data_IF_943567075111
#
_entry.id   IF_943567075111
#
_cell.length_a   1.000
_cell.length_b   1.000
_cell.length_c   1.000
_cell.angle_alpha   90.00
_cell.angle_beta   90.00
_cell.angle_gamma   90.00
#
_symmetry.space_group_name_H-M   'P 1'
#
loop_
_entity.id
_entity.type
_entity.pdbx_description
1 polymer ?
#
# COMPACT_ATOMS: atom_id res chain seq x y z
N UNK A 1 32.37 10.11 15.91
CA UNK A 1 31.09 10.31 14.97
C UNK A 1 31.65 11.04 13.44
N UNK A 2 31.70 10.12 12.38
CA UNK A 2 31.84 10.60 11.25
C UNK A 2 30.78 11.03 10.43
N UNK A 3 30.18 11.71 9.30
CA UNK A 3 29.01 11.46 8.91
C UNK A 3 29.23 10.93 7.65
N UNK A 4 28.41 10.58 7.21
CA UNK A 4 28.18 9.62 6.13
C UNK A 4 28.92 9.69 4.98
N UNK A 5 28.65 11.02 4.13
CA UNK A 5 29.25 11.47 3.24
C UNK A 5 30.66 11.85 3.29
N UNK A 6 31.30 11.72 4.61
CA UNK A 6 32.84 11.82 4.85
C UNK A 6 33.65 10.65 4.99
N UNK A 7 33.13 9.30 5.23
CA UNK A 7 33.31 8.29 5.84
C UNK A 7 34.34 7.96 4.94
N UNK A 8 34.13 7.56 3.43
CA UNK A 8 35.56 7.06 2.22
C UNK A 8 36.41 8.59 2.79
N UNK A 9 36.43 9.53 2.60
CA UNK A 9 37.47 10.25 2.51
C UNK A 9 38.03 10.44 4.11
N UNK A 10 37.51 10.33 5.12
CA UNK A 10 38.20 10.37 6.43
C UNK A 10 39.09 8.99 6.73
N UNK A 11 38.52 7.52 6.27
CA UNK A 11 39.37 6.25 6.41
C UNK A 11 40.31 6.20 5.29
N UNK A 12 40.36 7.23 4.31
CA UNK A 12 41.17 7.39 3.05
C UNK A 12 42.28 7.58 3.84
N UNK A 13 41.91 9.28 4.37
CA UNK A 13 42.78 10.12 5.10
C UNK A 13 43.62 9.55 6.32
N UNK A 14 43.05 8.45 7.28
CA UNK A 14 43.80 8.14 8.34
C UNK A 14 44.14 6.63 7.60
N UNK A 15 43.42 6.21 6.64
CA UNK A 15 44.42 4.92 5.93
C UNK A 15 44.90 3.65 7.44
N UNK A 16 45.78 2.86 7.44
CA UNK A 16 46.24 2.51 8.82
C UNK A 16 46.32 3.14 9.89
N UNK A 17 46.43 4.56 10.02
CA UNK A 17 45.98 4.98 11.70
C UNK A 17 45.08 5.21 12.08
N UNK A 18 44.07 4.30 11.26
CA UNK A 18 42.46 4.42 12.23
C UNK A 18 43.00 3.36 13.29
N UNK A 19 43.44 2.33 12.75
CA UNK A 19 44.09 1.40 13.93
C UNK A 19 44.53 1.77 15.16
N UNK A 20 45.54 2.89 14.92
CA UNK A 20 46.26 3.17 16.34
C UNK A 20 45.41 3.31 17.19
N UNK A 21 45.91 2.90 18.39
CA UNK A 21 45.56 2.81 19.99
C UNK A 21 46.05 3.95 20.48
N UNK A 22 45.06 4.68 21.34
CA UNK A 22 45.53 5.78 22.10
C UNK A 22 45.48 5.15 23.48
N UNK A 23 46.95 5.60 23.76
CA UNK A 23 47.61 5.59 25.47
C UNK A 23 47.47 6.99 25.76
N UNK A 24 47.16 6.74 27.34
CA UNK A 24 46.78 7.73 28.26
C UNK A 24 48.28 8.57 28.52
N UNK A 25 49.44 7.98 28.68
CA UNK A 25 51.17 8.18 28.61
C UNK A 25 52.09 7.38 27.79
N UNK A 26 52.89 7.94 27.81
CA UNK A 26 54.30 7.12 27.06
C UNK A 26 54.52 5.81 28.09
N UNK A 27 54.19 5.63 28.83
CA UNK A 27 55.02 4.86 29.88
C UNK A 27 53.90 3.68 29.62
N UNK A 28 52.73 3.89 29.53
CA UNK A 28 51.39 2.61 29.22
C UNK A 28 51.61 2.60 28.08
N UNK A 29 51.96 3.18 26.99
CA UNK A 29 52.24 3.11 25.36
C UNK A 29 53.24 1.61 25.29
N UNK A 30 54.49 2.33 26.21
CA UNK A 30 55.76 1.10 26.29
C UNK A 30 55.24 -0.25 26.94
N UNK A 31 54.69 -0.03 28.23
CA UNK A 31 54.13 -1.29 28.83
C UNK A 31 53.17 -2.11 27.85
N UNK A 32 52.13 -2.08 26.95
CA UNK A 32 51.57 -2.55 26.05
C UNK A 32 52.70 -2.68 24.97
N UNK A 33 53.67 -2.16 24.44
CA UNK A 33 54.36 -2.88 23.33
C UNK A 33 55.21 -3.98 23.68
N UNK A 34 55.25 -3.83 25.16
CA UNK A 34 55.64 -4.99 26.16
C UNK A 34 55.55 -6.11 26.07
N UNK A 35 53.79 -5.79 26.32
CA UNK A 35 53.27 -7.24 26.06
C UNK A 35 53.20 -7.66 24.96
N UNK A 36 53.01 -6.91 23.91
CA UNK A 36 52.78 -7.74 22.54
C UNK A 36 54.10 -8.51 22.24
N UNK A 37 54.87 -7.65 22.65
CA UNK A 37 56.38 -8.76 21.95
C UNK A 37 56.44 -9.86 23.10
N UNK A 38 56.08 -10.14 24.19
CA UNK A 38 56.09 -10.83 24.95
C UNK A 38 55.35 -12.28 24.82
N UNK A 39 54.30 -11.70 24.28
CA UNK A 39 53.12 -13.00 23.58
C UNK A 39 53.28 -12.93 22.63
N UNK A 40 53.84 -12.30 21.49
CA UNK A 40 54.38 -12.47 19.79
C UNK A 40 52.65 -12.03 19.38
N UNK A 41 51.54 -11.12 19.89
CA UNK A 41 50.41 -11.17 19.25
C UNK A 41 50.21 -9.79 18.55
N UNK A 42 51.43 -9.73 17.78
CA UNK A 42 51.80 -8.76 16.61
C UNK A 42 52.11 -7.06 16.92
N UNK A 43 51.83 -6.24 15.92
CA UNK A 43 52.11 -4.88 15.82
C UNK A 43 51.26 -3.90 16.22
N UNK A 44 50.92 -2.96 16.54
CA UNK A 44 50.43 -1.69 16.53
C UNK A 44 51.10 -0.59 16.78
N UNK A 45 50.76 0.33 16.81
CA UNK A 45 51.05 2.06 16.65
C UNK A 45 50.42 2.61 17.75
N UNK A 46 51.21 3.24 18.89
CA UNK A 46 50.31 4.25 19.97
C UNK A 46 50.60 5.42 19.58
N UNK A 47 49.66 6.10 20.11
CA UNK A 47 49.55 7.62 20.13
C UNK A 47 49.33 7.94 21.92
N UNK A 48 50.25 8.19 22.86
CA UNK A 48 50.90 8.48 23.68
C UNK A 48 50.18 10.22 24.01
N UNK A 49 49.17 10.66 24.77
CA UNK A 49 48.76 11.35 24.61
C UNK A 49 49.30 12.49 25.60
N UNK A 50 50.24 12.52 26.69
CA UNK A 50 50.95 12.93 27.25
C UNK A 50 52.65 13.65 25.89
N UNK A 51 52.42 12.52 25.28
CA UNK A 51 53.58 13.54 24.23
C UNK A 51 53.27 13.95 22.58
N UNK A 52 52.16 14.04 22.22
CA UNK A 52 51.57 14.40 20.99
C UNK A 52 51.57 15.68 21.06
N UNK A 53 52.56 16.34 20.05
CA UNK A 53 52.41 17.45 19.68
C UNK A 53 51.53 17.70 18.55
N UNK A 54 50.64 18.86 18.45
CA UNK A 54 49.92 19.44 17.52
C UNK A 54 50.05 20.25 17.10
N UNK A 55 50.98 21.08 15.75
CA UNK A 55 51.50 21.85 14.97
C UNK A 55 50.10 23.01 14.97
N UNK A 56 48.80 22.94 15.18
CA UNK A 56 47.42 23.34 14.77
C UNK A 56 47.11 23.12 13.51
N UNK A 57 46.11 23.53 13.26
CA UNK A 57 45.13 23.28 12.07
C UNK A 57 45.89 24.33 10.57
N UNK A 58 45.78 23.82 9.30
CA UNK A 58 45.83 24.50 8.47
C UNK A 58 44.88 24.79 8.09
N UNK A 59 44.35 26.44 7.88
CA UNK A 59 43.26 26.47 7.70
C UNK A 59 43.09 26.58 6.21
N UNK A 60 41.72 25.80 5.86
CA UNK A 60 41.10 25.29 4.53
C UNK A 60 40.39 26.16 3.88
N UNK A 61 41.06 26.88 2.92
CA UNK A 61 40.78 28.11 1.82
C UNK A 61 38.87 27.95 1.41
N UNK A 62 38.15 28.86 1.31
CA UNK A 62 36.66 28.69 1.06
C UNK A 62 36.56 29.01 0.19
N UNK A 63 37.47 28.34 -0.95
CA UNK A 63 37.18 28.41 -2.08
C UNK A 63 36.01 26.65 -3.05
N UNK A 64 35.31 27.67 -3.83
CA UNK A 64 34.50 26.60 -4.18
C UNK A 64 35.22 24.94 -4.22
N UNK A 65 34.52 24.04 -3.95
CA UNK A 65 35.04 22.41 -3.82
C UNK A 65 35.66 21.78 -2.59
N UNK A 66 36.40 23.05 -1.84
CA UNK A 66 36.74 22.85 -0.38
C UNK A 66 35.97 22.62 0.59
N UNK A 67 35.38 21.60 1.19
CA UNK A 67 34.84 21.34 1.97
C UNK A 67 34.93 21.44 3.88
N UNK A 68 36.47 21.59 4.08
CA UNK A 68 37.07 22.30 5.07
C UNK A 68 38.22 21.40 5.57
N UNK A 69 38.53 21.71 6.94
CA UNK A 69 39.67 20.74 7.80
C UNK A 69 39.00 19.44 7.99
N UNK A 70 39.82 18.16 8.30
CA UNK A 70 38.94 16.86 8.23
C UNK A 70 38.94 16.53 9.84
N UNK A 71 39.93 18.09 10.84
CA UNK A 71 39.60 17.53 12.01
C UNK A 71 38.33 18.32 12.71
N UNK A 72 37.84 19.35 11.86
CA UNK A 72 36.68 19.93 11.99
C UNK A 72 35.44 19.32 11.41
N UNK A 73 35.70 17.90 10.56
CA UNK A 73 34.60 17.62 9.59
C UNK A 73 33.83 16.18 10.62
N UNK A 74 34.79 16.01 12.12
CA UNK A 74 34.23 15.21 12.62
C UNK A 74 34.01 15.32 13.87
N UNK A 75 33.19 14.58 14.80
CA UNK A 75 32.95 14.81 16.46
C UNK A 75 33.56 13.75 17.00
N UNK A 76 34.33 13.66 18.35
CA UNK A 76 34.68 13.30 19.08
C UNK A 76 34.95 13.88 20.74
N UNK A 77 35.60 12.99 21.35
CA UNK A 77 35.27 13.41 22.87
C UNK A 77 36.99 14.31 23.21
N UNK A 78 36.54 15.25 24.12
CA UNK A 78 37.51 16.14 24.66
C UNK A 78 39.09 15.58 24.77
N UNK A 79 38.73 14.63 25.47
CA UNK A 79 39.51 13.28 26.34
C UNK A 79 40.40 12.98 24.87
N UNK A 80 39.99 12.58 23.66
CA UNK A 80 40.95 12.03 22.62
C UNK A 80 41.09 13.49 21.76
N UNK A 81 41.01 14.38 21.79
CA UNK A 81 41.38 15.35 21.19
C UNK A 81 42.56 15.79 20.30
N UNK A 82 43.51 15.71 21.26
CA UNK A 82 45.28 15.73 20.65
C UNK A 82 45.15 14.51 20.13
N UNK A 83 44.86 13.34 19.83
CA UNK A 83 45.02 12.37 19.03
C UNK A 83 44.44 12.73 17.62
N UNK A 84 42.73 13.09 17.39
CA UNK A 84 42.78 13.17 16.12
C UNK A 84 43.01 14.84 15.64
N UNK A 85 43.27 15.65 16.17
CA UNK A 85 44.03 16.58 15.64
C UNK A 85 45.14 16.40 15.44
N UNK A 86 46.15 15.47 15.98
CA UNK A 86 47.63 14.86 15.29
C UNK A 86 47.33 14.72 14.02
N UNK A 87 46.17 13.64 13.60
CA UNK A 87 46.04 12.83 12.70
C UNK A 87 45.45 13.69 11.94
N UNK A 88 44.01 14.84 11.93
CA UNK A 88 43.45 15.20 11.12
C UNK A 88 43.62 16.02 10.42
N UNK A 89 44.49 17.14 11.64
CA UNK A 89 44.50 19.33 11.49
C UNK A 89 45.43 19.22 10.37
N UNK A 90 45.61 18.89 9.40
CA UNK A 90 46.83 19.21 8.32
C UNK A 90 46.19 18.57 7.24
N UNK A 91 44.84 17.73 7.15
CA UNK A 91 44.15 17.04 6.07
C UNK A 91 42.67 17.88 5.79
N UNK A 92 42.69 18.48 4.54
CA UNK A 92 41.53 19.05 3.92
C UNK A 92 40.58 18.37 3.19
N UNK A 93 39.56 18.16 3.13
CA UNK A 93 38.23 17.57 2.21
C UNK A 93 38.00 18.05 1.64
N UNK A 94 38.58 17.70 -0.04
CA UNK A 94 37.71 18.03 -0.99
C UNK A 94 36.40 17.34 -2.02
N UNK A 95 35.70 17.93 -2.98
CA UNK A 95 34.98 17.43 -3.46
C UNK A 95 35.23 16.33 -4.85
N UNK A 96 36.44 16.44 -5.36
CA UNK A 96 37.05 16.18 -6.45
C UNK A 96 38.30 16.86 -7.03
N UNK A 97 39.36 15.64 -7.06
CA UNK A 97 40.37 16.48 -7.80
C UNK A 97 41.09 17.64 -8.44
N UNK A 98 39.92 18.08 -9.26
CA UNK A 98 39.75 19.70 -9.63
C UNK A 98 39.92 20.66 -8.70
N UNK A 99 39.38 20.38 -7.76
CA UNK A 99 38.97 21.47 -6.71
C UNK A 99 40.08 21.20 -5.38
N UNK A 100 40.70 20.22 -5.65
CA UNK A 100 41.76 19.87 -4.37
C UNK A 100 42.89 20.62 -5.60
N UNK A 101 42.99 20.43 -6.31
CA UNK A 101 44.15 20.96 -7.41
C UNK A 101 44.13 23.01 -7.20
N UNK A 102 42.91 23.46 -7.38
CA UNK A 102 42.38 24.53 -7.81
C UNK A 102 42.93 24.91 -6.49
N UNK A 103 42.57 24.62 -5.21
CA UNK A 103 42.81 25.03 -3.70
C UNK A 103 44.44 24.73 -3.30
N UNK A 104 44.60 23.62 -3.71
CA UNK A 104 46.29 23.45 -3.65
C UNK A 104 47.41 24.56 -4.48
N UNK A 105 46.90 25.34 -5.56
CA UNK A 105 47.54 26.23 -6.60
C UNK A 105 47.05 27.86 -5.45
N UNK A 106 46.36 27.83 -5.08
CA UNK A 106 45.92 29.36 -4.97
C UNK A 106 46.65 29.06 -3.70
N UNK A 107 46.55 27.89 -2.42
CA UNK A 107 47.31 27.95 -1.20
C UNK A 107 48.84 28.29 -1.44
N UNK A 108 49.41 27.63 -2.79
CA UNK A 108 50.99 27.59 -2.76
C UNK A 108 51.48 29.06 -3.11
N UNK A 109 50.40 29.71 -4.31
CA UNK A 109 50.47 31.44 -4.95
C UNK A 109 50.60 32.07 -3.60
N UNK A 110 49.74 32.17 -2.42
CA UNK A 110 49.34 33.28 -1.19
C UNK A 110 50.78 33.45 -0.17
N UNK A 111 51.44 32.14 -0.63
CA UNK A 111 52.46 31.88 0.68
C UNK A 111 53.88 32.19 -0.50
N UNK A 112 54.33 31.92 -1.83
CA UNK A 112 55.26 31.87 -2.35
C UNK A 112 55.55 33.14 -2.21
N UNK A 113 54.77 34.76 -2.20
CA UNK A 113 54.58 35.60 -2.08
C UNK A 113 56.06 35.74 -0.78
N UNK A 114 56.58 35.08 0.06
CA UNK A 114 57.57 35.48 1.29
C UNK A 114 57.46 36.32 2.34
N UNK A 115 56.36 36.53 2.68
CA UNK A 115 55.89 37.11 3.95
C UNK A 115 54.15 36.73 4.74
N UNK A 116 54.88 36.30 5.41
CA UNK A 116 53.71 35.16 6.70
C UNK A 116 53.72 37.12 7.17
N UNK A 117 52.60 36.98 7.72
CA UNK A 117 52.16 37.96 8.56
C UNK A 117 52.86 37.75 10.13
N UNK A 118 53.82 38.53 10.61
CA UNK A 118 55.01 38.75 12.03
C UNK A 118 55.41 37.86 11.64
N UNK A 119 56.97 38.40 10.91
CA UNK A 119 57.77 38.13 11.03
C UNK A 119 58.75 36.91 11.18
N UNK A 120 59.03 35.67 11.30
CA UNK A 120 59.10 34.82 12.05
C UNK A 120 59.90 33.73 10.45
N UNK A 121 61.34 33.84 10.71
CA UNK A 121 62.12 33.19 9.59
C UNK A 121 62.32 32.16 9.51
N UNK A 122 60.93 31.25 8.79
CA UNK A 122 61.28 29.72 8.66
C UNK A 122 59.77 29.86 7.35
N UNK A 123 60.64 30.03 6.15
CA UNK A 123 59.78 30.57 4.79
C UNK A 123 59.37 28.80 3.96
N UNK A 124 59.54 27.81 5.07
CA UNK A 124 58.25 27.13 4.37
C UNK A 124 57.04 27.08 4.83
N UNK A 125 56.22 27.03 3.66
CA UNK A 125 54.27 27.34 3.42
C UNK A 125 54.47 25.51 4.09
N UNK A 126 53.37 25.53 5.38
CA UNK A 126 52.82 24.28 5.77
C UNK A 126 51.98 23.70 4.26
N UNK A 127 52.15 22.76 3.19
CA UNK A 127 51.33 22.15 2.77
C UNK A 127 50.37 21.28 3.36
N UNK A 128 49.12 20.85 3.22
CA UNK A 128 47.94 20.57 3.51
C UNK A 128 48.36 19.36 2.86
N UNK A 129 47.54 17.86 3.23
CA UNK A 129 47.36 16.64 2.76
C UNK A 129 46.01 16.86 2.10
N UNK A 130 45.32 16.69 1.01
CA UNK A 130 44.36 16.38 0.36
C UNK A 130 43.37 15.65 0.11
N UNK A 131 42.58 15.21 0.34
CA UNK A 131 41.53 14.22 0.64
C UNK A 131 40.48 14.37 -0.47
N UNK A 132 39.63 14.30 -1.22
CA UNK A 132 38.51 13.75 -2.47
C UNK A 132 37.43 12.83 -1.72
N UNK A 133 36.00 13.26 -1.65
CA UNK A 133 34.97 12.27 -1.61
C UNK A 133 35.04 10.75 -2.10
N UNK A 134 35.79 10.93 -3.08
CA UNK A 134 36.09 9.49 -4.11
C UNK A 134 37.61 8.77 -3.22
N UNK A 135 38.15 9.42 -2.27
CA UNK A 135 39.44 8.37 -1.77
C UNK A 135 40.01 8.74 -2.20
N UNK A 136 40.92 9.56 -3.31
CA UNK A 136 41.99 10.33 -3.71
C UNK A 136 42.86 11.17 -2.69
N UNK A 137 43.95 10.87 -2.60
CA UNK A 137 45.09 11.68 -1.81
C UNK A 137 46.02 12.26 -2.79
N UNK A 138 45.82 13.79 -2.26
CA UNK A 138 47.11 14.44 -2.69
C UNK A 138 48.13 14.67 -1.07
N UNK A 139 49.66 14.20 -1.42
CA UNK A 139 50.34 14.70 -0.11
C UNK A 139 51.15 16.22 -0.60
N UNK A 140 51.18 16.37 0.67
CA UNK A 140 52.46 18.03 0.22
C UNK A 140 53.36 17.75 -0.30
N UNK A 141 53.91 16.65 -0.86
CA UNK A 141 55.08 16.78 -2.41
C UNK A 141 54.77 16.21 -3.31
N UNK A 142 53.31 16.33 -3.45
CA UNK A 142 52.89 16.70 -5.19
C UNK A 142 52.22 14.81 -5.05
N UNK A 143 52.76 14.05 -4.47
CA UNK A 143 51.91 12.72 -4.76
C UNK A 143 50.78 12.52 -4.77
N UNK A 144 49.95 12.02 -5.78
CA UNK A 144 49.09 11.64 -5.66
C UNK A 144 48.73 10.13 -5.85
N UNK A 145 47.88 9.92 -4.95
CA UNK A 145 47.08 8.32 -4.94
C UNK A 145 45.69 8.16 -5.08
N UNK A 146 45.37 7.42 -6.15
CA UNK A 146 43.90 7.32 -6.39
C UNK A 146 43.59 5.58 -7.34
N UNK A 147 42.28 5.29 -7.81
CA UNK A 147 42.09 4.04 -8.13
C UNK A 147 40.66 3.86 -7.14
N UNK A 148 40.52 2.16 -8.48
CA UNK A 148 39.71 1.54 -7.67
C UNK A 148 40.18 0.34 -6.60
N UNK A 149 40.00 0.78 -5.44
CA UNK A 149 40.71 -0.57 -4.54
C UNK A 149 40.11 -1.62 -5.08
N UNK A 150 39.83 -2.54 -5.71
CA UNK A 150 39.00 -3.68 -6.45
C UNK A 150 38.85 -4.68 -5.63
N UNK A 151 37.53 -5.09 -5.13
CA UNK A 151 37.13 -5.90 -4.31
C UNK A 151 38.09 -6.24 -2.98
N UNK A 152 39.58 -5.91 -2.36
CA UNK A 152 40.00 -5.94 -1.22
C UNK A 152 39.08 -5.26 -0.04
N UNK A 153 37.84 -5.55 0.02
CA UNK A 153 37.24 -5.42 1.22
C UNK A 153 37.92 -5.31 2.71
N UNK A 154 38.82 -5.06 2.81
CA UNK A 154 38.25 -4.30 4.30
C UNK A 154 37.40 -3.36 4.43
N UNK A 155 36.17 -3.91 4.40
CA UNK A 155 34.93 -3.64 4.75
C UNK A 155 35.24 -1.71 4.89
N UNK A 156 34.70 -0.94 5.02
CA UNK A 156 34.70 0.38 5.49
C UNK A 156 34.82 0.68 7.04
N UNK A 157 35.46 0.48 8.09
CA UNK A 157 35.73 0.39 9.15
C UNK A 157 34.51 1.23 9.52
N UNK A 158 34.98 2.32 9.44
CA UNK A 158 33.87 3.58 9.59
C UNK A 158 32.24 3.32 9.45
N UNK A 159 31.88 2.59 8.11
CA UNK A 159 30.59 2.32 7.39
C UNK A 159 30.00 0.98 8.31
N UNK A 160 30.75 0.01 8.68
CA UNK A 160 30.53 -0.91 9.53
C UNK A 160 30.41 -0.85 10.98
N UNK A 161 31.06 0.40 11.53
CA UNK A 161 30.97 0.17 12.87
C UNK A 161 29.58 1.70 12.75
N UNK A 162 28.62 2.42 12.38
CA UNK A 162 27.84 3.02 12.11
C UNK A 162 26.68 1.93 11.58
N UNK A 163 26.89 1.14 10.81
CA UNK A 163 26.22 0.02 10.47
C UNK A 163 25.59 -0.74 11.64
N UNK A 164 26.63 -1.34 12.46
CA UNK A 164 26.08 -2.14 13.57
C UNK A 164 25.78 -1.52 14.85
N UNK A 165 25.75 0.23 14.77
CA UNK A 165 24.88 0.83 15.71
C UNK A 165 23.44 1.37 15.13
N UNK A 166 23.72 1.70 13.76
CA UNK A 166 21.99 1.67 13.34
C UNK A 166 21.15 0.32 13.48
N UNK A 167 21.76 -0.50 13.08
CA UNK A 167 20.86 -2.16 12.77
C UNK A 167 19.83 -2.66 13.62
N UNK A 168 20.10 -2.37 14.81
CA UNK A 168 19.50 -3.05 16.31
C UNK A 168 18.18 -2.24 16.04
N UNK A 169 18.21 -0.28 15.77
CA UNK A 169 16.89 0.39 15.58
C UNK A 169 16.31 -0.28 14.42
N UNK A 170 16.96 -0.33 13.43
CA UNK A 170 16.46 -0.72 12.09
C UNK A 170 15.52 -2.24 12.04
N UNK A 171 15.90 -2.70 12.90
CA UNK A 171 15.94 -4.32 13.24
C UNK A 171 14.85 -4.08 14.00
N UNK A 172 14.59 -3.40 15.37
CA UNK A 172 13.21 -3.54 16.52
C UNK A 172 11.92 -2.48 15.41
N UNK A 173 12.77 -1.57 14.54
CA UNK A 173 11.39 -0.50 13.61
C UNK A 173 11.23 -2.04 12.64
N UNK A 174 11.63 -2.78 11.85
CA UNK A 174 11.23 -3.60 11.24
C UNK A 174 10.06 -4.93 11.56
N UNK A 175 10.72 -5.21 12.99
CA UNK A 175 10.28 -5.63 13.54
C UNK A 175 8.39 -5.98 14.06
N UNK A 176 8.53 -4.15 14.07
CA UNK A 176 7.46 -3.44 14.76
C UNK A 176 6.62 -3.42 13.53
N UNK A 177 6.89 -3.48 12.56
CA UNK A 177 6.23 -3.11 11.07
C UNK A 177 5.77 -4.76 10.73
N UNK A 178 6.41 -5.89 10.64
CA UNK A 178 5.86 -7.00 10.46
C UNK A 178 4.77 -7.53 11.24
N UNK A 179 4.71 -6.88 13.16
CA UNK A 179 3.72 -7.29 14.28
C UNK A 179 2.61 -6.59 13.45
N UNK A 180 2.73 -5.41 13.17
CA UNK A 180 1.13 -4.39 13.23
C UNK A 180 0.86 -5.10 11.94
N UNK A 181 1.31 -5.55 10.77
CA UNK A 181 0.99 -5.82 9.29
C UNK A 181 0.33 -7.33 9.29
N UNK A 182 0.76 -8.27 10.72
CA UNK A 182 0.17 -9.91 10.91
C UNK A 182 -1.21 -9.14 11.43
N UNK A 183 -1.19 -8.23 12.27
CA UNK A 183 -2.47 -8.12 13.18
C UNK A 183 -3.48 -7.74 12.21
N UNK A 184 -2.95 -6.82 11.52
CA UNK A 184 -4.36 -6.29 10.16
C UNK A 184 -3.85 -6.94 9.25
N UNK A 185 -3.56 -8.30 8.79
CA UNK A 185 -3.88 -9.74 8.31
C UNK A 185 -4.56 -10.36 8.55
N UNK A 186 -4.36 -10.98 10.00
CA UNK A 186 -5.22 -11.75 10.75
C UNK A 186 -6.93 -10.93 10.90
N UNK A 187 -6.85 -9.58 11.57
CA UNK A 187 -8.02 -8.89 11.32
C UNK A 187 -8.98 -8.97 9.86
N UNK A 188 -8.40 -8.91 8.85
CA UNK A 188 -8.77 -9.03 7.92
C UNK A 188 -9.24 -10.33 7.14
N UNK A 189 -8.42 -10.80 7.34
CA UNK A 189 -9.49 -12.96 7.53
C UNK A 189 -10.09 -13.09 8.52
N UNK A 190 -10.50 -13.02 9.34
CA UNK A 190 -11.55 -12.91 10.47
C UNK A 190 -12.36 -12.46 9.70
N UNK A 191 -12.83 -11.05 9.41
CA UNK A 191 -13.48 -10.44 8.93
C UNK A 191 -14.29 -10.93 7.28
N UNK A 192 -13.26 -11.22 6.90
CA UNK A 192 -13.27 -12.03 5.47
C UNK A 192 -13.91 -13.73 5.38
N UNK A 193 -14.01 -14.45 6.50
CA UNK A 193 -14.65 -15.67 6.81
C UNK A 193 -15.94 -15.42 7.66
N UNK A 194 -16.18 -14.25 8.53
CA UNK A 194 -17.33 -13.91 8.80
C UNK A 194 -18.15 -13.54 7.67
N UNK A 195 -17.35 -12.56 6.92
CA UNK A 195 -18.67 -12.21 5.76
C UNK A 195 -18.90 -13.54 4.49
N UNK A 196 -18.06 -14.47 4.76
CA UNK A 196 -18.29 -15.80 3.61
C UNK A 196 -19.36 -16.45 4.59
N UNK A 197 -19.47 -16.49 5.84
CA UNK A 197 -20.81 -17.68 6.57
C UNK A 197 -21.46 -16.18 6.32
N UNK A 198 -22.04 -14.90 6.66
CA UNK A 198 -23.00 -14.65 6.16
C UNK A 198 -23.72 -14.88 5.21
N UNK A 199 -22.60 -14.31 3.81
CA UNK A 199 -22.81 -15.05 2.22
C UNK A 199 -24.02 -16.05 2.22
N UNK A 200 -23.15 -17.31 2.80
CA UNK A 200 -23.44 -18.77 2.53
C UNK A 200 -25.23 -18.84 3.48
N UNK A 201 -25.39 -18.18 4.35
CA UNK A 201 -26.52 -18.39 5.29
C UNK A 201 -27.45 -17.33 4.05
N UNK A 202 -27.42 -16.43 3.90
CA UNK A 202 -28.32 -15.45 2.43
C UNK A 202 -28.25 -16.29 1.76
N UNK A 203 -27.82 -16.95 0.57
CA UNK A 203 -27.98 -18.04 -0.36
C UNK A 203 -28.75 -19.01 -0.24
N UNK A 204 -28.95 -19.60 0.96
CA UNK A 204 -29.53 -20.54 1.24
C UNK A 204 -30.99 -20.30 1.50
N UNK A 205 -30.86 -19.14 2.69
CA UNK A 205 -32.31 -18.36 2.67
C UNK A 205 -33.04 -18.16 1.35
N UNK A 206 -32.56 -17.28 0.44
CA UNK A 206 -32.46 -16.65 -0.83
C UNK A 206 -32.91 -18.35 -1.81
N UNK A 207 -32.41 -19.37 -1.71
CA UNK A 207 -32.85 -20.66 -2.37
C UNK A 207 -34.20 -21.15 -1.51
N UNK A 208 -34.21 -21.01 -0.40
CA UNK A 208 -35.76 -21.22 0.13
C UNK A 208 -36.65 -20.61 -0.36
N UNK A 209 -36.63 -18.95 -0.19
CA UNK A 209 -37.53 -18.32 -0.31
C UNK A 209 -38.02 -18.49 -2.21
N UNK A 210 -36.86 -18.63 -2.68
CA UNK A 210 -37.11 -19.36 -4.60
C UNK A 210 -37.98 -20.19 -4.38
N UNK A 211 -37.69 -21.77 -3.85
CA UNK A 211 -38.47 -22.49 -3.36
C UNK A 211 -40.05 -22.35 -3.29
N UNK A 212 -40.46 -21.15 -2.38
CA UNK A 212 -41.80 -20.93 -1.76
C UNK A 212 -42.22 -20.36 -3.01
N UNK A 213 -41.92 -19.74 -3.46
CA UNK A 213 -41.93 -18.71 -4.58
C UNK A 213 -42.72 -19.19 -5.74
N UNK A 214 -41.45 -20.31 -6.02
CA UNK A 214 -42.01 -21.18 -7.37
C UNK A 214 -43.29 -22.21 -7.23
N UNK A 215 -43.30 -22.98 -5.69
CA UNK A 215 -44.89 -23.24 -4.96
C UNK A 215 -45.69 -22.29 -5.22
N UNK A 216 -45.77 -21.54 -4.33
CA UNK A 216 -47.12 -20.18 -4.66
C UNK A 216 -47.47 -20.16 -6.21
N UNK A 217 -46.53 -20.17 -6.79
CA UNK A 217 -46.85 -19.40 -8.61
C UNK A 217 -47.75 -20.69 -8.84
N UNK A 218 -47.18 -22.26 -8.44
CA UNK A 218 -47.81 -22.94 -9.27
C UNK A 218 -49.31 -23.71 -8.65
N UNK A 219 -49.35 -22.95 -7.25
CA UNK A 219 -50.55 -22.93 -6.22
C UNK A 219 -51.51 -22.17 -6.98
N UNK A 220 -51.04 -21.00 -7.21
CA UNK A 220 -52.06 -20.00 -8.24
C UNK A 220 -52.57 -20.10 -9.36
N UNK A 221 -51.60 -20.98 -10.32
CA UNK A 221 -52.25 -21.35 -12.03
C UNK A 221 -53.04 -22.32 -11.32
N UNK A 222 -52.74 -23.34 -10.68
CA UNK A 222 -54.01 -24.25 -10.30
C UNK A 222 -55.34 -23.89 -10.24
N UNK A 223 -55.15 -22.98 -9.01
CA UNK A 223 -56.51 -21.85 -8.61
C UNK A 223 -57.06 -21.10 -9.36
N UNK A 224 -56.66 -20.77 -10.38
CA UNK A 224 -56.82 -20.22 -11.43
C UNK A 224 -57.22 -20.66 -12.75
N UNK A 225 -57.07 -21.85 -13.18
CA UNK A 225 -57.28 -22.38 -13.79
C UNK A 225 -58.83 -23.34 -13.37
N UNK A 226 -58.79 -23.73 -12.17
CA UNK A 226 -60.15 -24.16 -11.64
C UNK A 226 -61.41 -23.00 -11.97
N UNK A 227 -60.81 -21.55 -11.27
CA UNK A 227 -61.79 -20.53 -11.28
C UNK A 227 -62.11 -20.51 -12.55
N UNK A 228 -61.38 -20.32 -13.74
CA UNK A 228 -61.97 -20.11 -15.12
C UNK A 228 -62.65 -21.56 -15.39
N UNK A 229 -62.39 -22.54 -15.30
CA UNK A 229 -63.70 -23.58 -15.49
C UNK A 229 -64.73 -23.59 -14.99
N UNK A 230 -64.70 -23.00 -14.05
CA UNK A 230 -65.84 -22.65 -12.88
C UNK A 230 -66.58 -21.83 -13.42
N UNK A 231 -65.93 -20.49 -13.72
CA UNK A 231 -66.73 -19.19 -14.87
C UNK A 231 -67.42 -19.77 -16.17
N UNK A 232 -66.40 -20.47 -16.78
CA UNK A 232 -67.26 -21.44 -18.20
C UNK A 232 -68.88 -22.26 -17.64
N UNK A 233 -68.75 -23.21 -16.19
CA UNK A 233 -69.63 -23.67 -16.86
C UNK A 233 -70.72 -22.76 -16.01
N UNK A 234 -70.63 -22.12 -14.87
CA UNK A 234 -71.62 -20.90 -14.89
C UNK A 234 -72.47 -20.10 -16.01
N UNK A 235 -71.10 -19.98 -16.97
CA UNK A 235 -71.83 -19.20 -18.20
C UNK A 235 -72.96 -19.83 -18.77
N UNK A 236 -72.31 -21.42 -18.91
CA UNK A 236 -72.85 -22.39 -20.01
C UNK A 236 -74.00 -22.83 -19.18
N UNK A 237 -74.45 -23.02 -17.86
CA UNK A 237 -75.35 -22.99 -17.18
C UNK A 237 -76.64 -22.11 -17.42
N UNK A 238 -75.57 -20.61 -17.52
CA UNK A 238 -76.88 -19.47 -17.80
C UNK A 238 -77.15 -19.29 -18.91
N UNK A 239 -76.94 -19.68 -19.88
CA UNK A 239 -77.42 -19.68 -21.18
C UNK A 239 -78.05 -21.21 -21.59
N UNK A 240 -78.10 -22.22 -20.86
CA UNK A 240 -79.52 -23.28 -20.99
C UNK A 240 -80.54 -22.64 -19.79
N UNK A 241 -80.29 -22.06 -18.82
CA UNK A 241 -81.30 -21.16 -18.08
C UNK A 241 -82.29 -20.68 -19.01
N UNK A 242 -81.20 -19.22 -19.71
CA UNK A 242 -82.42 -18.68 -20.53
C UNK A 242 -83.01 -19.03 -21.84
N UNK A 243 -82.29 -20.18 -22.24
CA UNK A 243 -83.07 -21.14 -23.35
C UNK A 243 -84.54 -21.92 -22.79
N UNK A 244 -84.07 -22.52 -21.61
CA UNK A 244 -85.26 -22.47 -20.62
C UNK A 244 -86.69 -21.88 -20.53
N UNK A 245 -85.74 -20.75 -20.18
CA UNK A 245 -87.00 -19.60 -19.80
C UNK A 245 -87.78 -19.26 -21.07
N UNK A 246 -86.99 -19.26 -22.52
CA UNK A 246 -87.67 -18.53 -23.57
C UNK A 246 -88.47 -19.89 -24.12
N UNK A 247 -88.17 -21.13 -23.49
CA UNK A 247 -88.56 -21.87 -24.16
C UNK A 247 -90.19 -22.22 -23.67
N UNK A 248 -90.41 -22.13 -21.95
CA UNK A 248 -90.94 -21.67 -21.50
C UNK A 248 -92.38 -20.44 -21.69
N UNK A 249 -91.54 -19.45 -21.87
CA UNK A 249 -92.39 -18.82 -22.64
C UNK A 249 -93.26 -18.43 -23.61
N UNK A 250 -92.47 -19.44 -24.85
CA UNK A 250 -93.10 -20.13 -26.20
C UNK A 250 -94.23 -20.80 -25.80
N UNK A 251 -93.72 -21.78 -25.10
CA UNK A 251 -95.11 -22.78 -24.51
C UNK A 251 -95.92 -22.16 -23.66
N UNK A 252 -96.13 -21.00 -23.18
CA UNK A 252 -97.04 -20.34 -22.68
C UNK A 252 -98.06 -19.62 -23.61
N UNK A 253 -97.57 -19.28 -24.62
CA UNK A 253 -97.46 -18.37 -25.84
C UNK A 253 -98.71 -19.46 -26.63
N UNK A 254 -98.11 -21.09 -26.83
CA UNK A 254 -99.00 -21.67 -27.36
C UNK A 254 -99.99 -22.28 -26.48
N UNK A 255 -99.99 -22.56 -25.62
CA UNK A 255 -101.40 -22.80 -23.86
C UNK A 255 -102.40 -21.76 -24.59
N UNK A 256 -101.75 -20.32 -24.51
CA UNK A 256 -102.55 -19.29 -25.07
C UNK A 256 -103.19 -19.38 -26.32
N UNK A 257 -102.53 -19.82 -27.42
CA UNK A 257 -103.02 -19.98 -29.03
C UNK A 257 -103.69 -21.21 -28.99
N UNK A 258 -103.70 -21.90 -28.00
CA UNK A 258 -104.72 -23.35 -28.48
C UNK A 258 -105.80 -23.14 -27.58
N UNK A 259 -106.18 -22.15 -26.24
CA UNK A 259 -107.48 -22.08 -25.78
C UNK A 259 -108.21 -20.89 -26.70
N UNK A 260 -107.15 -19.83 -27.49
CA UNK A 260 -107.97 -19.09 -28.24
C UNK A 260 -108.67 -19.85 -29.07
N UNK A 261 -107.73 -20.86 -29.84
CA UNK A 261 -108.52 -21.22 -31.01
C UNK A 261 -109.56 -22.62 -30.35
N UNK A 262 -109.51 -23.06 -29.22
CA UNK A 262 -110.39 -24.00 -28.98
C UNK A 262 -111.56 -23.15 -28.84
N UNK A 263 -111.83 -21.89 -27.95
CA UNK A 263 -112.63 -21.18 -28.29
C UNK A 263 -113.43 -20.66 -29.29
N UNK A 264 -112.52 -20.06 -30.54
CA UNK A 264 -112.77 -19.72 -31.20
C UNK A 264 -113.97 -20.89 -32.03
N UNK A 265 -113.47 -22.67 -31.99
CA UNK A 265 -113.69 -23.43 -32.93
C UNK A 265 -115.26 -23.80 -32.15
N UNK A 266 -115.38 -23.54 -30.67
CA UNK A 266 -116.62 -23.85 -30.34
C UNK A 266 -117.42 -23.12 -30.07
N UNK A 267 -117.19 -21.16 -30.50
CA UNK A 267 -118.05 -20.45 -30.49
C UNK A 267 -118.61 -20.77 -32.54
N UNK A 268 -117.92 -21.15 -33.28
CA UNK A 268 -118.17 -22.04 -34.73
C UNK A 268 -119.20 -23.01 -34.41
N UNK A 269 -118.67 -23.62 -34.03
CA UNK A 269 -119.84 -24.45 -33.24
C UNK A 269 -120.99 -24.81 -32.79
N UNK A 270 -120.99 -23.62 -31.91
CA UNK A 270 -122.55 -23.04 -31.64
C UNK A 270 -122.74 -22.45 -32.91
N UNK A 271 -122.33 -21.31 -33.74
CA UNK A 271 -123.09 -20.76 -34.47
C UNK A 271 -123.47 -21.82 -35.50
N UNK A 272 -123.09 -23.03 -35.84
CA UNK A 272 -123.38 -24.05 -36.81
C UNK A 272 -124.32 -24.47 -36.61
N UNK A 273 -124.67 -24.80 -35.18
CA UNK A 273 -125.43 -25.37 -34.53
C UNK A 273 -126.83 -24.56 -34.23
N UNK A 274 -126.94 -23.18 -34.41
CA UNK A 274 -128.03 -22.20 -34.46
C UNK A 274 -128.49 -22.51 -35.61
N UNK A 275 -127.29 -22.33 -36.62
CA UNK A 275 -127.45 -21.84 -38.36
C UNK A 275 -128.48 -23.18 -39.02
N UNK A 276 -128.43 -24.56 -38.39
CA UNK A 276 -128.57 -25.77 -38.35
C UNK A 276 -130.15 -25.70 -37.67
N UNK A 277 -130.32 -25.18 -36.75
CA UNK A 277 -131.76 -25.38 -35.99
C UNK A 277 -132.29 -24.27 -36.54
N UNK A 278 -132.36 -23.07 -36.70
CA UNK A 278 -133.08 -22.27 -37.84
C UNK A 278 -133.01 -22.62 -39.24
N UNK A 279 -132.39 -23.63 -39.79
CA UNK A 279 -132.48 -24.22 -41.28
C UNK A 279 -133.63 -25.16 -41.01
N UNK A 280 -133.15 -25.63 -39.91
CA UNK A 280 -134.45 -27.29 -39.76
C UNK A 280 -136.16 -26.31 -39.70
N UNK A 281 -136.38 -25.70 -39.12
CA UNK A 281 -137.03 -24.66 -38.82
C UNK A 281 -137.61 -23.75 -39.69
N UNK A 282 -136.96 -23.42 -41.05
CA UNK A 282 -137.41 -23.03 -42.19
C UNK A 282 -137.88 -24.48 -43.10
N UNK A 283 -137.39 -25.19 -43.17
CA UNK A 283 -137.44 -26.83 -43.63
C UNK A 283 -139.16 -27.31 -43.17
N UNK A 284 -139.76 -26.66 -41.98
CA UNK A 284 -141.06 -27.32 -41.26
C UNK A 284 -141.86 -26.59 -41.93
N UNK A 285 -141.42 -25.14 -42.43
CA UNK A 285 -142.31 -24.17 -42.77
C UNK A 285 -142.77 -23.67 -44.14
N UNK A 286 -142.30 -24.61 -44.95
CA UNK A 286 -142.42 -24.87 -46.38
C UNK A 286 -143.15 -26.20 -46.55
#
# INVERSE_FOLDING_TARGET
HVPARLERAIEVALGAALQNVIAESWQDAQSAIEFLRSTGAGRATFLPMDRLRSRGPIPAPTSNGILGNAARSVRFDSEVAPAVQHLLQRIWIAHDLSSARHALDRHSVIFSNGRRPGGRTSDYVALPTVVTLGGEIIRPGGAVTGGNDGHRHRRSTLAWERAARELPSELARAKVQVRQASEKTQSARNEVEKQTRRRTEHEEQRRLLLRDAQRRQSEFERARLHAARAGQEAEWQKQMLSQTEAELVGLVSLEEQLAAASAESESALQVARERALMSESAARTS
#
